data_IF_958584664197
#
_entry.id   IF_958584664197
#
_cell.length_a   1.000
_cell.length_b   1.000
_cell.length_c   1.000
_cell.angle_alpha   90.00
_cell.angle_beta   90.00
_cell.angle_gamma   90.00
#
_symmetry.space_group_name_H-M   'P 1'
#
loop_
_entity.id
_entity.type
_entity.pdbx_description
1 polymer ?
#
# COMPACT_ATOMS: atom_id res chain seq x y z
N UNK A 1 20.11 -1.58 85.23
CA UNK A 1 21.50 -1.36 84.52
C UNK A 1 21.71 -3.05 83.48
N UNK A 2 22.00 -2.84 82.56
CA UNK A 2 22.90 -3.27 81.53
C UNK A 2 22.05 -3.11 79.94
N UNK A 3 22.98 -2.54 79.53
CA UNK A 3 23.14 -2.49 77.87
C UNK A 3 23.31 -3.37 77.32
N UNK A 4 22.88 -3.86 76.06
CA UNK A 4 23.48 -4.77 74.85
C UNK A 4 22.71 -4.00 73.29
N UNK A 5 24.04 -3.08 72.87
CA UNK A 5 23.51 -3.31 71.41
C UNK A 5 24.02 -4.55 70.68
N UNK A 6 23.14 -4.64 69.62
CA UNK A 6 23.36 -6.07 68.78
C UNK A 6 22.85 -5.65 67.25
N UNK A 7 23.56 -4.90 66.35
CA UNK A 7 23.40 -4.82 64.90
C UNK A 7 22.56 -5.60 64.04
N UNK A 8 21.66 -4.72 63.27
CA UNK A 8 21.31 -5.59 62.41
C UNK A 8 21.77 -6.25 61.09
N UNK A 9 21.78 -7.69 61.15
CA UNK A 9 22.08 -8.59 60.29
C UNK A 9 21.53 -8.18 58.59
N UNK A 10 22.65 -8.09 57.98
CA UNK A 10 22.06 -7.94 56.28
C UNK A 10 21.88 -9.60 56.02
N UNK A 11 20.38 -9.68 55.78
CA UNK A 11 20.33 -10.96 54.71
C UNK A 11 20.14 -10.69 53.43
N UNK A 12 21.40 -10.81 52.57
CA UNK A 12 21.43 -11.37 51.40
C UNK A 12 20.44 -12.48 50.63
N UNK A 13 19.48 -12.07 50.11
CA UNK A 13 18.82 -13.17 48.92
C UNK A 13 19.41 -13.14 48.23
N UNK A 14 19.49 -13.76 47.44
CA UNK A 14 20.13 -14.20 46.00
C UNK A 14 18.69 -15.15 45.24
N UNK A 15 17.95 -14.82 44.52
CA UNK A 15 16.74 -14.77 43.65
C UNK A 15 18.09 -15.72 42.35
N UNK A 16 17.93 -16.54 41.89
CA UNK A 16 18.64 -17.14 41.01
C UNK A 16 17.30 -16.93 39.98
N UNK A 17 17.20 -16.18 38.99
CA UNK A 17 16.50 -15.90 37.99
C UNK A 17 17.20 -16.49 36.71
N UNK A 18 16.36 -17.95 36.39
CA UNK A 18 16.87 -18.79 35.25
C UNK A 18 16.31 -18.27 33.93
N UNK A 19 17.62 -17.68 33.57
CA UNK A 19 17.42 -17.14 32.23
C UNK A 19 16.80 -18.04 31.22
N UNK A 20 15.44 -18.54 30.74
CA UNK A 20 14.67 -19.43 29.83
C UNK A 20 15.41 -18.20 28.48
N UNK A 21 16.23 -18.59 27.48
CA UNK A 21 16.56 -18.22 26.45
C UNK A 21 14.93 -18.51 25.67
N UNK A 22 14.45 -17.80 25.60
CA UNK A 22 13.32 -17.74 24.37
C UNK A 22 14.13 -17.17 22.88
N UNK A 23 15.06 -18.15 22.33
CA UNK A 23 15.24 -18.38 20.79
C UNK A 23 14.13 -17.76 20.08
N UNK A 24 13.92 -16.17 20.12
CA UNK A 24 12.62 -16.07 18.90
C UNK A 24 13.36 -16.34 17.54
N UNK A 25 12.82 -16.86 16.67
CA UNK A 25 13.58 -16.99 15.66
C UNK A 25 13.60 -15.55 15.28
N UNK A 26 14.33 -14.75 14.73
CA UNK A 26 15.06 -13.91 13.33
C UNK A 26 14.49 -14.21 12.41
N UNK A 27 13.84 -13.88 10.95
CA UNK A 27 14.57 -13.81 9.93
C UNK A 27 15.59 -13.85 9.62
N UNK A 28 15.92 -14.90 8.72
CA UNK A 28 17.67 -14.84 8.25
C UNK A 28 17.75 -13.80 7.47
N UNK A 29 18.83 -13.10 7.40
CA UNK A 29 19.00 -11.65 6.79
C UNK A 29 20.03 -12.06 5.82
N UNK A 30 19.74 -11.75 4.12
CA UNK A 30 20.64 -11.88 3.09
C UNK A 30 21.04 -10.62 2.99
N UNK A 31 22.64 -10.20 2.40
CA UNK A 31 22.86 -9.11 2.41
C UNK A 31 23.26 -8.95 1.22
N UNK A 32 22.90 -8.79 -0.02
CA UNK A 32 23.22 -8.64 -1.15
C UNK A 32 24.71 -7.96 -1.60
N UNK A 33 25.72 -8.59 -2.13
CA UNK A 33 26.67 -8.13 -2.34
C UNK A 33 27.05 -7.89 -4.01
N UNK A 34 26.48 -8.74 -4.56
CA UNK A 34 26.27 -8.19 -5.99
C UNK A 34 27.44 -8.52 -6.61
N UNK A 35 28.77 -9.30 -6.09
CA UNK A 35 30.06 -9.95 -6.37
C UNK A 35 30.25 -10.65 -7.75
N UNK A 36 29.13 -10.58 -8.33
CA UNK A 36 29.36 -11.46 -9.88
C UNK A 36 28.13 -11.24 -11.27
N UNK A 37 27.07 -10.71 -10.71
CA UNK A 37 26.22 -10.40 -11.72
C UNK A 37 25.04 -9.34 -10.82
N UNK A 38 24.34 -9.14 -11.46
CA UNK A 38 22.70 -8.47 -10.72
C UNK A 38 21.62 -9.42 -10.61
N UNK A 39 21.98 -11.22 -10.89
CA UNK A 39 21.10 -11.87 -10.61
C UNK A 39 20.43 -12.61 -9.37
N UNK A 40 19.51 -12.04 -8.53
CA UNK A 40 19.17 -12.87 -7.47
C UNK A 40 19.21 -14.05 -6.84
N UNK A 41 19.27 -15.16 -8.49
CA UNK A 41 18.88 -16.30 -8.24
C UNK A 41 20.57 -16.86 -8.33
N UNK A 42 21.32 -15.68 -8.31
CA UNK A 42 22.92 -16.35 -8.31
C UNK A 42 23.59 -16.10 -6.63
N UNK A 43 23.54 -17.37 -6.35
CA UNK A 43 24.18 -17.57 -4.86
C UNK A 43 25.00 -16.50 -4.15
N UNK A 44 26.09 -16.52 -5.09
CA UNK A 44 27.15 -15.68 -5.27
C UNK A 44 27.51 -14.28 -5.16
N UNK A 45 25.71 -13.76 -5.07
CA UNK A 45 25.93 -11.84 -5.09
C UNK A 45 25.32 -11.87 -3.41
N UNK A 46 25.25 -12.92 -2.85
CA UNK A 46 24.36 -12.80 -1.36
C UNK A 46 25.82 -13.12 -0.03
N UNK A 47 25.78 -12.72 0.85
CA UNK A 47 26.07 -12.79 1.86
C UNK A 47 24.90 -13.13 2.91
N UNK A 48 25.14 -14.65 3.47
CA UNK A 48 23.84 -15.20 4.51
C UNK A 48 24.66 -15.28 5.89
N UNK A 49 24.18 -15.60 6.51
CA UNK A 49 24.54 -15.66 8.79
C UNK A 49 24.78 -17.33 8.38
N UNK A 50 25.61 -17.54 7.60
CA UNK A 50 26.01 -19.31 7.34
C UNK A 50 26.22 -20.39 6.52
N UNK A 51 25.41 -19.70 5.52
CA UNK A 51 26.10 -20.51 3.61
C UNK A 51 25.41 -20.06 2.41
N UNK A 52 26.44 -20.12 1.26
CA UNK A 52 26.34 -19.41 -0.01
C UNK A 52 24.49 -19.31 0.03
N UNK A 53 23.82 -19.05 0.50
CA UNK A 53 22.47 -19.46 -0.03
C UNK A 53 21.76 -18.17 0.14
N UNK A 54 20.69 -18.06 -0.74
CA UNK A 54 19.98 -16.77 -1.38
C UNK A 54 18.32 -16.65 -0.69
N UNK A 55 17.72 -15.70 -1.04
CA UNK A 55 16.06 -15.53 -0.58
C UNK A 55 15.26 -16.13 -1.13
N UNK A 56 15.75 -16.79 -2.27
CA UNK A 56 14.07 -18.01 -2.75
C UNK A 56 14.58 -18.97 -2.31
N UNK A 57 15.25 -19.58 -1.13
CA UNK A 57 15.31 -21.21 -1.03
C UNK A 57 15.03 -21.02 0.83
N UNK A 58 14.19 -19.46 1.29
CA UNK A 58 14.11 -19.78 2.42
C UNK A 58 12.77 -18.47 2.75
N UNK A 59 11.24 -19.34 2.80
CA UNK A 59 10.25 -18.42 2.59
C UNK A 59 9.80 -17.05 3.52
N UNK A 60 11.25 -16.78 4.32
CA UNK A 60 10.99 -16.00 5.33
C UNK A 60 12.18 -15.06 5.57
N UNK A 61 13.36 -14.68 4.83
CA UNK A 61 14.48 -14.05 4.94
C UNK A 61 14.27 -12.85 4.51
N UNK A 62 15.03 -11.69 5.37
CA UNK A 62 15.44 -10.26 5.19
C UNK A 62 15.83 -10.10 4.25
N UNK A 63 16.17 -9.14 3.38
CA UNK A 63 16.71 -8.51 2.47
C UNK A 63 17.13 -7.38 2.64
N UNK A 64 18.85 -7.16 2.50
CA UNK A 64 19.49 -6.07 2.75
C UNK A 64 20.15 -5.56 1.30
N UNK A 65 20.11 -4.45 0.91
CA UNK A 65 20.87 -4.11 -0.30
C UNK A 65 21.37 -2.85 0.42
N UNK A 66 23.11 -3.18 0.01
CA UNK A 66 24.32 -2.25 0.57
C UNK A 66 25.28 -2.31 -0.29
N UNK A 67 24.78 -1.97 -1.79
CA UNK A 67 25.87 -1.67 -2.74
C UNK A 67 26.24 -0.19 -3.38
N UNK A 68 27.34 0.39 -3.91
CA UNK A 68 27.31 0.97 -4.73
C UNK A 68 27.49 0.91 -6.07
N UNK A 69 27.73 -0.28 -6.48
CA UNK A 69 28.40 -0.46 -7.56
C UNK A 69 27.21 -1.05 -8.72
N UNK A 70 25.75 -2.00 -8.21
CA UNK A 70 25.20 -2.12 -9.10
C UNK A 70 23.89 -2.04 -8.82
N UNK A 71 23.17 -1.57 -9.75
CA UNK A 71 22.40 -0.39 -9.96
C UNK A 71 20.95 -1.92 -10.37
N UNK A 72 21.49 -2.38 -11.23
CA UNK A 72 20.32 -3.28 -11.98
C UNK A 72 20.38 -4.57 -11.39
N UNK A 73 19.29 -4.21 -10.59
CA UNK A 73 19.17 -6.42 -9.77
C UNK A 73 17.77 -6.75 -10.88
N UNK A 74 18.11 -8.13 -10.68
CA UNK A 74 17.03 -9.01 -11.61
C UNK A 74 16.98 -10.24 -10.74
N UNK A 75 15.52 -10.29 -10.53
CA UNK A 75 14.41 -11.66 -10.10
C UNK A 75 14.42 -12.44 -11.15
N UNK A 76 15.23 -13.61 -11.21
CA UNK A 76 15.18 -14.50 -12.60
C UNK A 76 13.94 -16.03 -12.06
N UNK A 77 13.96 -15.94 -10.69
CA UNK A 77 12.85 -16.64 -9.96
C UNK A 77 11.85 -15.65 -9.53
N UNK A 78 10.65 -16.63 -8.85
CA UNK A 78 9.87 -16.27 -8.08
C UNK A 78 10.29 -15.88 -7.14
N UNK A 79 10.20 -15.02 -5.99
CA UNK A 79 11.12 -14.60 -5.30
C UNK A 79 10.62 -14.43 -3.95
N UNK A 80 10.27 -14.98 -2.62
CA UNK A 80 9.26 -14.65 -1.85
C UNK A 80 10.02 -14.15 -0.13
N UNK A 81 10.01 -13.15 0.13
CA UNK A 81 10.77 -12.29 0.91
C UNK A 81 10.42 -11.67 2.56
N UNK A 82 10.47 -11.41 3.56
CA UNK A 82 9.99 -11.11 4.69
C UNK A 82 9.91 -9.72 4.77
N UNK A 83 10.82 -8.95 4.63
CA UNK A 83 11.58 -7.29 4.26
C UNK A 83 12.32 -7.27 3.57
N UNK A 84 12.67 -5.76 3.08
CA UNK A 84 13.58 -5.50 2.15
C UNK A 84 14.13 -4.16 2.62
N UNK A 85 15.33 -3.85 2.94
CA UNK A 85 15.58 -2.73 3.23
C UNK A 85 16.87 -2.02 1.94
N UNK A 86 16.79 -1.12 1.81
CA UNK A 86 18.07 0.27 0.93
C UNK A 86 18.48 0.45 1.95
N UNK A 87 19.91 -0.02 2.32
CA UNK A 87 20.60 0.49 3.43
C UNK A 87 21.35 1.53 2.91
N UNK A 88 21.95 2.50 3.80
CA UNK A 88 22.78 3.89 3.70
C UNK A 88 24.07 3.74 3.05
N UNK A 89 24.55 2.66 2.69
CA UNK A 89 25.63 2.18 1.46
C UNK A 89 25.16 2.35 -0.23
N UNK A 90 23.68 2.18 0.07
CA UNK A 90 22.95 1.94 -1.62
C UNK A 90 23.00 3.23 -1.72
N UNK A 91 23.92 3.79 -2.42
CA UNK A 91 24.54 5.39 -3.50
C UNK A 91 23.78 4.92 -5.02
N UNK A 92 22.85 5.17 -5.33
CA UNK A 92 22.75 5.25 -6.86
C UNK A 92 21.32 4.43 -7.23
N UNK A 93 21.01 4.74 -8.32
CA UNK A 93 19.69 4.23 -8.75
C UNK A 93 19.62 2.47 -8.45
N UNK A 94 18.41 2.13 -8.36
CA UNK A 94 18.71 0.55 -7.99
C UNK A 94 17.26 0.26 -8.57
N UNK A 95 17.28 -0.54 -9.75
CA UNK A 95 15.83 -1.44 -10.08
C UNK A 95 16.01 -2.81 -9.97
N UNK A 96 14.92 -3.11 -9.16
CA UNK A 96 14.33 -4.54 -9.05
C UNK A 96 13.73 -5.07 -10.11
N UNK A 97 14.14 -5.37 -11.31
CA UNK A 97 13.67 -6.14 -12.59
C UNK A 97 12.97 -7.31 -12.42
N UNK A 98 11.78 -7.39 -12.32
CA UNK A 98 10.95 -8.34 -12.08
C UNK A 98 10.33 -9.43 -13.39
N UNK A 99 11.81 -9.94 -13.71
CA UNK A 99 11.35 -10.76 -14.99
C UNK A 99 12.41 -11.86 -15.02
N UNK A 100 12.25 -13.13 -15.66
CA UNK A 100 13.27 -14.29 -16.06
C UNK A 100 14.03 -13.70 -16.83
N UNK A 101 15.56 -14.50 -17.01
CA UNK A 101 16.45 -14.04 -17.58
C UNK A 101 16.19 -14.27 -19.06
N UNK A 102 14.84 -14.86 -19.83
CA UNK A 102 14.28 -15.33 -21.34
C UNK A 102 14.00 -13.73 -21.46
N UNK A 103 13.69 -12.59 -20.84
CA UNK A 103 13.40 -11.68 -21.04
C UNK A 103 11.76 -11.54 -21.45
N UNK A 104 11.10 -12.26 -21.20
CA UNK A 104 9.97 -12.46 -21.61
C UNK A 104 8.64 -12.71 -20.42
N UNK A 105 9.23 -13.78 -19.59
CA UNK A 105 8.63 -14.23 -18.47
C UNK A 105 8.73 -13.50 -17.08
N UNK A 106 7.53 -13.20 -16.77
CA UNK A 106 6.96 -12.47 -15.34
C UNK A 106 7.78 -13.30 -14.26
N UNK A 107 8.34 -12.76 -13.37
CA UNK A 107 8.89 -13.32 -12.14
C UNK A 107 8.21 -12.21 -10.83
N UNK A 108 7.97 -12.84 -9.63
CA UNK A 108 7.35 -12.25 -8.99
C UNK A 108 7.68 -12.08 -7.54
N UNK A 109 8.41 -10.60 -6.86
CA UNK A 109 8.56 -10.61 -5.63
C UNK A 109 7.01 -10.31 -4.63
N UNK A 110 7.49 -11.58 -4.07
CA UNK A 110 5.92 -11.42 -3.00
C UNK A 110 7.00 -11.05 -1.31
N UNK A 111 6.60 -10.16 -0.34
CA UNK A 111 6.57 -9.80 0.82
C UNK A 111 5.51 -10.38 1.49
N UNK A 112 5.91 -11.23 2.33
CA UNK A 112 5.32 -12.39 3.16
C UNK A 112 6.24 -12.30 4.70
N UNK A 113 5.68 -11.40 5.47
CA UNK A 113 6.10 -11.81 7.08
C UNK A 113 5.44 -12.85 7.82
N UNK A 114 6.29 -13.89 8.45
CA UNK A 114 5.81 -14.71 8.95
C UNK A 114 5.15 -14.28 10.69
N UNK A 115 4.93 -13.34 11.12
CA UNK A 115 4.31 -12.36 12.30
C UNK A 115 4.58 -10.80 11.87
N UNK A 116 3.78 -10.12 11.98
CA UNK A 116 3.31 -8.46 11.73
C UNK A 116 3.35 -8.37 10.23
N UNK A 117 3.70 -7.34 9.92
CA UNK A 117 4.30 -6.82 8.60
C UNK A 117 5.42 -6.70 8.16
N UNK A 118 5.44 -7.19 6.81
CA UNK A 118 6.76 -6.97 6.25
C UNK A 118 6.84 -5.42 6.16
N UNK A 119 8.43 -5.46 5.71
CA UNK A 119 9.19 -3.69 5.92
C UNK A 119 9.51 -3.34 4.55
N UNK A 120 9.45 -2.35 3.57
CA UNK A 120 10.55 -2.03 2.67
C UNK A 120 10.74 -0.46 2.91
N UNK A 121 12.24 -0.77 3.65
CA UNK A 121 12.77 0.26 4.22
C UNK A 121 13.91 1.19 3.19
N UNK A 122 13.99 2.69 2.73
CA UNK A 122 14.83 3.30 2.05
C UNK A 122 15.68 4.02 3.71
N UNK A 123 16.97 3.53 3.59
CA UNK A 123 17.48 4.69 4.75
C UNK A 123 18.01 6.27 3.87
N UNK A 124 17.74 6.83 5.28
CA UNK A 124 18.25 8.07 4.83
C UNK A 124 19.25 8.74 4.36
N UNK A 125 20.57 7.69 3.91
CA UNK A 125 21.47 8.46 3.52
C UNK A 125 21.67 7.33 1.62
N UNK A 126 20.62 6.31 1.54
CA UNK A 126 20.35 6.13 0.39
C UNK A 126 20.12 7.26 -0.42
N UNK A 127 20.90 7.02 -1.46
CA UNK A 127 20.29 8.05 -2.94
C UNK A 127 20.03 7.10 -4.10
N UNK A 128 19.74 7.67 -5.14
CA UNK A 128 18.92 7.68 -6.14
C UNK A 128 17.92 7.05 -5.93
N UNK A 129 17.12 6.86 -7.37
CA UNK A 129 15.84 6.27 -7.51
C UNK A 129 15.42 4.47 -7.31
N UNK A 130 14.79 4.19 -6.47
CA UNK A 130 14.31 2.65 -6.14
C UNK A 130 13.47 2.50 -6.80
N UNK A 131 13.68 1.24 -8.19
CA UNK A 131 12.63 0.84 -9.04
C UNK A 131 12.35 -0.36 -8.72
N UNK A 132 10.74 -1.16 -8.87
CA UNK A 132 9.92 -2.13 -9.14
C UNK A 132 9.65 -2.08 -10.46
N UNK A 133 10.31 -2.50 -11.54
CA UNK A 133 9.81 -2.70 -13.01
C UNK A 133 9.46 -3.98 -13.88
N UNK A 134 9.81 -3.99 -15.12
CA UNK A 134 8.86 -5.06 -15.87
C UNK A 134 7.94 -5.65 -15.85
N UNK A 135 7.79 -6.95 -15.78
CA UNK A 135 6.93 -7.45 -16.31
C UNK A 135 5.85 -8.59 -15.05
N UNK A 136 6.69 -8.68 -13.73
CA UNK A 136 6.18 -9.33 -12.89
C UNK A 136 5.57 -8.11 -11.90
N UNK A 137 5.18 -9.08 -11.08
CA UNK A 137 4.23 -8.27 -9.89
C UNK A 137 5.09 -8.66 -8.23
N UNK A 138 4.87 -6.94 -7.81
CA UNK A 138 5.19 -7.32 -6.93
C UNK A 138 3.50 -7.48 -5.21
N UNK A 139 3.96 -8.46 -4.61
CA UNK A 139 2.91 -9.31 -4.12
C UNK A 139 2.82 -9.50 -2.29
N UNK A 140 1.73 -8.48 -1.97
CA UNK A 140 1.45 -8.11 -0.25
C UNK A 140 0.59 -9.42 0.33
N UNK A 141 1.23 -10.27 0.72
CA UNK A 141 0.97 -11.53 1.11
C UNK A 141 0.87 -11.33 3.07
N UNK A 142 1.47 -10.29 3.49
CA UNK A 142 0.92 -9.81 4.21
C UNK A 142 1.09 -7.94 4.04
N UNK A 143 0.76 -7.39 5.25
CA UNK A 143 0.94 -6.00 5.47
C UNK A 143 2.25 -5.38 5.09
N UNK A 144 2.42 -4.36 4.47
CA UNK A 144 3.71 -3.87 3.80
C UNK A 144 3.84 -2.26 4.25
N UNK A 145 4.80 -2.27 5.29
CA UNK A 145 5.00 -1.23 6.05
C UNK A 145 6.23 -0.37 5.17
N UNK A 146 5.84 0.40 4.10
CA UNK A 146 7.17 1.39 3.56
C UNK A 146 7.44 2.64 4.20
N UNK A 147 9.07 2.51 4.77
CA UNK A 147 9.66 3.61 5.48
C UNK A 147 10.12 4.25 4.30
N UNK A 148 10.22 5.24 3.55
CA UNK A 148 11.21 6.35 3.03
C UNK A 148 11.43 7.32 3.32
N UNK A 149 12.73 6.71 3.87
CA UNK A 149 13.56 7.95 4.34
C UNK A 149 14.70 8.82 3.32
N UNK A 150 14.71 8.34 2.48
CA UNK A 150 15.33 8.84 1.42
C UNK A 150 15.33 9.81 0.65
N UNK A 151 16.08 11.08 -0.22
CA UNK A 151 15.57 11.82 -1.08
C UNK A 151 15.54 12.02 -2.31
N UNK A 152 15.50 10.61 -2.84
CA UNK A 152 15.12 10.75 -4.33
C UNK A 152 13.95 9.63 -4.49
N UNK A 153 13.47 8.90 -5.86
CA UNK A 153 11.86 8.38 -5.55
C UNK A 153 12.05 7.04 -5.16
N UNK A 154 10.98 6.39 -4.86
CA UNK A 154 10.67 4.96 -4.51
C UNK A 154 9.29 4.71 -5.81
N UNK A 155 9.84 3.83 -7.13
CA UNK A 155 8.63 3.96 -7.61
C UNK A 155 8.42 2.38 -8.43
N UNK A 156 7.52 2.10 -8.04
CA UNK A 156 6.64 0.57 -8.49
C UNK A 156 6.34 1.27 -9.97
N UNK A 157 6.73 0.59 -10.85
CA UNK A 157 5.82 0.71 -11.97
C UNK A 157 5.18 -0.94 -12.75
N UNK A 158 5.70 -1.83 -11.58
CA UNK A 158 5.15 -3.20 -11.90
C UNK A 158 4.03 -2.96 -11.44
N UNK A 159 2.59 -3.86 -11.16
CA UNK A 159 1.58 -4.05 -10.60
C UNK A 159 1.94 -4.48 -9.20
N UNK A 160 1.41 -3.86 -7.86
CA UNK A 160 1.08 -4.27 -6.37
C UNK A 160 -0.08 -5.08 -6.46
N UNK A 161 0.04 -5.98 -5.93
CA UNK A 161 -1.46 -7.30 -5.94
C UNK A 161 -1.44 -7.63 -4.54
N UNK A 162 -2.42 -8.45 -4.41
CA UNK A 162 -2.65 -9.52 -3.29
C UNK A 162 -3.57 -9.02 -1.89
N UNK A 163 -3.47 -8.91 -1.07
CA UNK A 163 -4.75 -8.39 0.18
C UNK A 163 -3.95 -7.81 0.76
N UNK A 164 -2.61 -7.49 1.49
CA UNK A 164 -1.98 -7.02 2.25
C UNK A 164 -1.96 -5.31 2.27
N UNK A 165 -2.10 -4.65 3.17
CA UNK A 165 -2.36 -3.37 3.47
C UNK A 165 -0.81 -2.92 3.28
N UNK A 166 -0.97 -1.61 2.53
CA UNK A 166 -0.19 -0.72 2.63
C UNK A 166 0.33 0.75 3.28
N UNK A 167 1.07 0.85 4.12
CA UNK A 167 1.30 1.90 4.74
C UNK A 167 2.78 2.63 4.39
N UNK A 168 2.52 3.79 3.92
CA UNK A 168 4.05 4.78 3.82
C UNK A 168 4.09 5.59 4.77
N UNK A 169 5.45 5.45 5.33
CA UNK A 169 5.91 6.49 5.78
C UNK A 169 7.20 7.06 5.48
N UNK A 170 7.70 7.98 6.48
CA UNK A 170 9.04 9.11 5.59
C UNK A 170 8.59 10.25 4.95
N UNK A 171 9.97 11.05 4.96
CA UNK A 171 9.74 11.90 3.95
C UNK A 171 9.51 12.23 2.19
N UNK A 172 10.23 10.86 1.79
CA UNK A 172 10.88 10.57 0.57
C UNK A 172 9.03 10.41 0.15
N UNK A 173 9.42 10.24 -1.65
CA UNK A 173 8.56 9.95 -2.46
C UNK A 173 8.23 8.93 -2.86
N UNK A 174 6.89 8.30 -2.86
CA UNK A 174 6.65 6.91 -3.10
C UNK A 174 5.41 6.93 -4.62
N UNK A 175 5.70 6.13 -5.79
CA UNK A 175 5.16 6.45 -6.59
C UNK A 175 4.53 4.46 -6.75
N UNK A 176 3.49 4.79 -7.35
CA UNK A 176 2.78 3.72 -7.38
C UNK A 176 1.93 3.92 -9.00
N UNK A 177 2.87 3.28 -9.85
CA UNK A 177 2.79 3.66 -11.47
C UNK A 177 2.23 2.75 -12.41
N UNK A 178 2.15 1.08 -11.73
CA UNK A 178 1.55 0.00 -12.02
C UNK A 178 -0.34 -0.26 -12.29
N UNK A 179 -0.65 -0.75 -12.53
CA UNK A 179 -2.22 -1.13 -12.80
C UNK A 179 -2.07 -1.95 -11.18
N UNK A 180 -2.37 -0.96 -10.20
CA UNK A 180 -2.27 -2.02 -8.52
C UNK A 180 -3.55 -3.05 -8.14
N UNK A 181 -3.84 -4.00 -8.31
CA UNK A 181 -4.73 -4.90 -7.54
C UNK A 181 -4.78 -5.23 -6.65
N UNK A 182 -4.22 -4.88 -5.12
CA UNK A 182 -3.79 -5.24 -4.53
C UNK A 182 -5.68 -4.49 -3.25
N UNK A 183 -5.76 -5.50 -2.22
CA UNK A 183 -7.41 -5.09 -2.21
C UNK A 183 -7.21 -4.69 -0.39
N UNK A 184 -6.09 -4.49 0.31
CA UNK A 184 -5.92 -3.69 1.34
C UNK A 184 -5.48 -2.57 1.51
N UNK A 185 -6.33 -1.53 2.20
CA UNK A 185 -5.86 -0.02 2.53
C UNK A 185 -4.94 0.82 2.16
N UNK A 186 -4.46 1.45 1.80
CA UNK A 186 -3.31 2.32 2.02
C UNK A 186 -3.66 3.60 2.38
N UNK A 187 -2.44 3.09 3.27
CA UNK A 187 -2.10 4.88 4.71
C UNK A 187 -1.20 5.43 4.38
N UNK A 188 -1.32 6.62 3.56
CA UNK A 188 -0.38 7.49 3.79
C UNK A 188 -0.24 8.81 4.95
N UNK A 189 1.06 8.43 5.68
CA UNK A 189 1.26 8.58 6.99
C UNK A 189 1.47 10.56 6.89
N UNK A 190 1.52 10.91 7.85
CA UNK A 190 1.55 12.49 7.90
C UNK A 190 3.11 12.36 7.73
N UNK A 191 3.43 13.58 7.07
CA UNK A 191 4.89 13.84 5.98
C UNK A 191 5.10 12.80 4.94
N UNK A 192 4.53 11.84 4.82
CA UNK A 192 4.83 10.96 3.22
C UNK A 192 4.04 11.83 2.18
N UNK A 193 4.64 11.43 1.59
CA UNK A 193 3.97 11.61 -0.54
C UNK A 193 3.51 10.61 -1.45
N UNK A 194 2.59 9.63 -2.16
CA UNK A 194 1.96 9.27 -2.67
C UNK A 194 1.88 9.83 -4.07
N UNK A 195 2.11 9.57 -4.89
CA UNK A 195 2.15 9.77 -6.36
C UNK A 195 1.68 8.57 -7.34
N UNK A 196 1.43 8.94 -8.51
CA UNK A 196 1.28 8.59 -9.44
C UNK A 196 1.67 9.06 -10.85
N UNK A 197 2.64 9.06 -11.92
CA UNK A 197 3.09 9.39 -13.03
C UNK A 197 1.60 9.76 -14.22
N UNK A 198 1.83 10.70 -14.98
CA UNK A 198 0.85 10.63 -16.03
C UNK A 198 1.32 10.08 -17.24
N UNK A 199 0.55 9.46 -17.91
CA UNK A 199 0.85 7.97 -18.83
C UNK A 199 1.41 6.96 -18.29
N UNK A 200 1.09 6.63 -16.87
CA UNK A 200 1.93 5.14 -17.01
C UNK A 200 1.13 4.35 -16.80
N UNK A 201 -0.47 4.92 -17.13
CA UNK A 201 -1.07 3.57 -17.05
C UNK A 201 -1.60 2.99 -15.39
N UNK A 202 -0.98 3.73 -14.83
CA UNK A 202 -1.14 3.91 -13.22
C UNK A 202 -3.12 3.58 -12.65
N UNK A 203 -3.43 2.04 -12.02
CA UNK A 203 -4.75 1.99 -12.01
C UNK A 203 -4.69 1.84 -9.95
N UNK A 204 -5.84 1.98 -9.28
CA UNK A 204 -6.25 1.89 -8.18
C UNK A 204 -6.96 0.89 -7.53
N UNK A 205 -6.49 -0.43 -7.82
CA UNK A 205 -8.32 -1.15 -7.20
C UNK A 205 -9.08 -0.36 -5.81
N UNK A 206 -10.23 -0.69 -5.95
CA UNK A 206 -11.29 -0.61 -5.08
C UNK A 206 -12.38 -1.52 -4.96
N UNK A 207 -12.16 -2.57 -3.89
CA UNK A 207 -13.46 -3.69 -4.06
C UNK A 207 -14.78 -3.13 -3.44
N UNK A 208 -15.67 -2.78 -3.70
CA UNK A 208 -16.90 -2.44 -3.03
C UNK A 208 -17.73 -3.45 -2.87
N UNK A 209 -18.03 -3.57 -1.70
CA UNK A 209 -18.96 -4.83 -0.77
C UNK A 209 -20.25 -4.42 -0.20
N UNK A 210 -20.81 -4.72 0.76
CA UNK A 210 -22.01 -3.89 1.58
C UNK A 210 -21.40 -2.71 1.72
N UNK A 211 -22.53 -2.07 1.86
CA UNK A 211 -22.62 -0.83 2.92
C UNK A 211 -21.45 -0.17 3.79
N UNK A 212 -20.42 0.43 3.39
CA UNK A 212 -19.39 0.78 4.41
C UNK A 212 -18.20 0.04 4.16
N UNK A 213 -18.71 -1.29 3.21
CA UNK A 213 -17.31 -2.18 3.39
C UNK A 213 -16.47 -2.01 2.20
N UNK A 214 -15.66 -1.76 2.02
CA UNK A 214 -14.50 -1.21 0.86
C UNK A 214 -12.55 -0.90 1.29
N UNK A 215 -12.07 -1.33 0.73
CA UNK A 215 -10.88 -0.40 0.88
C UNK A 215 -10.83 0.76 0.61
N UNK A 216 -10.02 1.90 1.49
CA UNK A 216 -9.48 3.00 0.96
C UNK A 216 -8.15 3.59 1.02
N UNK A 217 -7.96 4.46 0.48
CA UNK A 217 -6.98 5.54 0.65
C UNK A 217 -6.80 6.25 1.99
N UNK A 218 -6.13 6.26 2.93
CA UNK A 218 -6.36 7.12 4.40
C UNK A 218 -5.21 7.42 4.80
N UNK A 219 -5.16 8.52 5.99
CA UNK A 219 -4.16 9.20 6.40
C UNK A 219 -4.21 10.59 6.57
N UNK A 220 -3.09 11.17 6.66
CA UNK A 220 -2.80 12.58 6.62
C UNK A 220 -1.53 12.99 6.34
N UNK A 221 -0.78 12.50 5.04
CA UNK A 221 -0.34 12.50 4.11
C UNK A 221 -0.40 13.36 2.68
N UNK A 222 0.32 13.94 1.70
CA UNK A 222 0.25 14.02 0.56
C UNK A 222 -0.03 12.93 -0.47
N UNK A 223 -1.14 13.38 -1.29
CA UNK A 223 -1.81 11.87 -2.61
C UNK A 223 -1.24 12.73 -3.60
N UNK A 224 -1.03 12.54 -4.94
CA UNK A 224 -1.02 12.97 -6.23
C UNK A 224 -1.19 12.05 -7.21
N UNK A 225 -2.52 12.44 -7.53
CA UNK A 225 -3.29 11.16 -8.21
C UNK A 225 -3.40 12.36 -9.85
N UNK A 226 -2.54 11.28 -10.88
CA UNK A 226 -2.32 10.73 -12.04
C UNK A 226 -3.01 9.54 -12.84
N UNK A 227 -3.83 8.69 -11.84
CA UNK A 227 -3.89 7.51 -12.16
C UNK A 227 -5.62 7.28 -12.32
N UNK A 228 -6.33 6.02 -12.79
CA UNK A 228 -7.47 5.84 -12.85
C UNK A 228 -7.93 5.22 -11.23
N UNK A 229 -9.00 5.46 -10.60
CA UNK A 229 -9.64 4.40 -9.69
C UNK A 229 -10.38 3.38 -10.48
N UNK A 230 -10.26 2.50 -10.24
CA UNK A 230 -11.35 1.68 -10.80
C UNK A 230 -11.66 0.35 -9.21
N UNK A 231 -13.13 0.73 -9.80
CA UNK A 231 -14.40 0.48 -8.63
C UNK A 231 -14.65 -0.48 -9.19
N UNK A 232 -14.61 -1.65 -7.92
CA UNK A 232 -15.16 -3.19 -8.16
C UNK A 232 -16.44 -3.35 -7.47
N UNK A 233 -17.11 -2.91 -8.61
CA UNK A 233 -18.80 -2.94 -8.23
C UNK A 233 -19.43 -4.19 -8.27
N UNK A 234 -19.15 -5.79 -8.50
CA UNK A 234 -19.33 -6.79 -7.93
C UNK A 234 -19.70 -7.20 -7.22
N UNK A 235 -20.25 -6.89 -5.92
CA UNK A 235 -21.22 -6.81 -5.02
C UNK A 235 -20.89 -5.95 -4.02
N UNK A 236 -21.02 -4.78 -4.47
CA UNK A 236 -21.51 -3.14 -3.83
C UNK A 236 -23.42 -3.62 -3.69
N UNK A 237 -22.98 -2.66 -2.55
CA UNK A 237 -24.83 -2.79 -2.05
C UNK A 237 -25.47 -1.67 -3.35
N UNK A 238 -27.03 -1.72 -3.72
CA UNK A 238 -27.31 -1.75 -4.66
C UNK A 238 -28.78 -0.81 -3.97
N UNK A 239 -28.58 -0.38 -2.84
CA UNK A 239 -29.74 0.38 -2.17
C UNK A 239 -29.41 1.80 -2.07
N UNK A 240 -29.96 3.06 -2.48
CA UNK A 240 -29.95 4.18 -2.41
C UNK A 240 -29.35 4.78 -1.15
N UNK A 241 -28.55 5.50 -1.05
CA UNK A 241 -28.03 6.35 0.20
C UNK A 241 -27.00 4.80 0.92
N UNK A 242 -26.61 4.11 -0.13
CA UNK A 242 -25.13 3.21 0.87
C UNK A 242 -23.89 4.36 0.14
N UNK A 243 -22.68 3.88 0.91
CA UNK A 243 -21.60 5.34 0.62
C UNK A 243 -20.32 4.29 1.07
N UNK A 244 -19.66 4.26 0.24
CA UNK A 244 -18.12 4.02 0.51
C UNK A 244 -17.25 5.14 0.40
N UNK A 245 -15.95 5.18 1.46
CA UNK A 245 -14.97 6.13 2.10
C UNK A 245 -14.19 5.81 0.74
N UNK A 246 -13.64 6.15 -0.18
CA UNK A 246 -12.97 5.85 -1.34
C UNK A 246 -11.53 6.62 -1.14
N UNK A 247 -11.90 7.90 -0.81
CA UNK A 247 -10.55 8.77 -0.17
C UNK A 247 -10.54 9.48 0.90
N UNK A 248 -10.16 9.65 2.03
CA UNK A 248 -10.11 10.07 2.72
C UNK A 248 -9.46 11.76 2.81
N UNK A 249 -10.30 12.67 1.85
CA UNK A 249 -10.23 13.90 1.85
C UNK A 249 -10.44 14.72 2.84
N UNK A 250 -11.28 14.46 3.71
CA UNK A 250 -11.53 15.31 5.24
C UNK A 250 -9.66 15.43 5.51
N UNK A 251 -8.33 14.32 5.42
CA UNK A 251 -7.36 14.63 6.58
C UNK A 251 -6.41 14.14 5.21
N UNK A 252 -6.45 13.77 4.24
CA UNK A 252 -4.99 14.25 3.47
C UNK A 252 -5.49 15.01 2.49
N UNK A 253 -3.98 15.78 2.48
CA UNK A 253 -3.52 16.47 1.24
C UNK A 253 -3.82 16.10 -0.21
N UNK A 254 -4.83 16.00 -0.75
CA UNK A 254 -4.90 15.23 -2.14
C UNK A 254 -5.04 16.40 -3.18
N UNK A 255 -4.68 15.75 -4.55
CA UNK A 255 -4.72 16.64 -5.48
C UNK A 255 -5.35 15.64 -6.75
N UNK A 256 -6.43 15.87 -7.86
CA UNK A 256 -6.81 15.28 -8.62
C UNK A 256 -5.97 15.71 -9.64
N UNK A 257 -5.52 15.04 -10.86
CA UNK A 257 -4.96 15.51 -11.65
C UNK A 257 -5.55 15.76 -12.90
N UNK A 258 -5.05 15.86 -14.49
CA UNK A 258 -5.81 16.06 -15.28
C UNK A 258 -5.83 14.59 -16.36
N UNK A 259 -5.20 13.80 -15.89
CA UNK A 259 -5.73 12.15 -16.05
C UNK A 259 -5.75 11.32 -14.95
N UNK A 260 -6.36 12.03 -14.30
CA UNK A 260 -7.36 11.22 -13.33
C UNK A 260 -8.40 10.76 -13.53
N UNK A 261 -8.93 9.96 -13.84
CA UNK A 261 -10.06 9.40 -13.89
C UNK A 261 -11.02 7.83 -12.95
N UNK A 262 -12.35 7.94 -13.49
CA UNK A 262 -13.12 6.42 -12.53
C UNK A 262 -13.54 5.68 -13.39
N UNK A 263 -13.32 4.02 -12.78
CA UNK A 263 -13.63 3.30 -14.20
C UNK A 263 -14.45 2.56 -13.08
N UNK A 264 -15.05 1.02 -13.30
CA UNK A 264 -15.03 0.03 -13.21
C UNK A 264 -15.06 -1.14 -14.22
N UNK A 265 -15.14 -2.27 -14.01
CA UNK A 265 -14.68 -3.26 -15.24
C UNK A 265 -15.56 -3.44 -16.00
N UNK A 266 -17.03 -2.66 -16.14
CA UNK A 266 -18.24 -2.44 -16.79
C UNK A 266 -18.21 -0.80 -17.78
N UNK A 267 -17.16 -0.46 -17.27
CA UNK A 267 -16.87 1.11 -18.08
C UNK A 267 -16.36 2.02 -17.33
N UNK A 268 -15.87 3.00 -18.12
CA UNK A 268 -15.76 4.40 -17.30
C UNK A 268 -16.68 4.95 -16.82
N UNK A 269 -16.37 5.65 -15.90
CA UNK A 269 -17.65 6.81 -15.22
C UNK A 269 -17.67 8.01 -15.97
N UNK A 270 -18.62 8.56 -16.18
CA UNK A 270 -19.11 10.11 -16.75
C UNK A 270 -18.46 11.27 -16.06
N UNK A 271 -17.52 12.37 -16.13
CA UNK A 271 -17.43 12.88 -15.24
C UNK A 271 -17.89 14.20 -15.93
N UNK A 272 -18.82 15.01 -14.15
CA UNK A 272 -19.32 16.27 -14.44
C UNK A 272 -19.16 17.58 -13.05
N UNK A 273 -17.99 18.03 -13.25
CA UNK A 273 -17.52 19.53 -12.27
C UNK A 273 -16.77 18.83 -11.21
N UNK A 274 -15.80 17.18 -11.26
CA UNK A 274 -15.50 16.51 -9.87
C UNK A 274 -16.92 15.50 -9.18
N UNK A 275 -17.70 15.38 -10.16
CA UNK A 275 -18.29 14.17 -9.83
C UNK A 275 -18.37 13.23 -10.75
N UNK A 276 -18.20 11.94 -10.86
CA UNK A 276 -17.90 10.82 -11.35
C UNK A 276 -19.07 10.13 -11.29
N UNK A 277 -20.19 9.92 -12.52
CA UNK A 277 -21.03 8.88 -12.12
C UNK A 277 -21.13 7.61 -13.70
N UNK A 278 -21.99 6.66 -12.73
CA UNK A 278 -22.84 5.57 -13.97
C UNK A 278 -23.49 4.86 -13.64
N UNK A 279 -24.05 4.08 -14.16
CA UNK A 279 -25.13 3.45 -14.04
C UNK A 279 -24.74 1.69 -14.46
N UNK A 280 -25.08 1.11 -13.14
CA UNK A 280 -24.21 -0.12 -13.22
C UNK A 280 -25.28 -1.03 -12.17
N UNK A 281 -25.40 -2.05 -12.30
CA UNK A 281 -25.88 -3.34 -11.61
C UNK A 281 -27.61 -3.00 -11.54
N UNK A 282 -28.04 -2.00 -12.20
CA UNK A 282 -29.41 -1.22 -12.19
C UNK A 282 -29.42 -0.09 -11.38
N UNK A 283 -28.86 0.25 -10.87
CA UNK A 283 -28.33 1.84 -9.98
C UNK A 283 -27.37 2.68 -10.16
N UNK A 284 -27.60 3.69 -10.11
CA UNK A 284 -26.36 5.12 -10.60
C UNK A 284 -25.58 5.32 -9.41
N UNK A 285 -23.97 4.93 -9.22
CA UNK A 285 -23.01 5.24 -8.43
C UNK A 285 -22.72 6.68 -8.96
N UNK A 286 -22.34 7.60 -7.28
CA UNK A 286 -21.86 8.58 -8.27
C UNK A 286 -20.13 8.79 -6.95
N UNK A 287 -19.36 8.84 -7.37
CA UNK A 287 -17.99 9.24 -6.87
C UNK A 287 -17.57 10.84 -6.98
N UNK A 288 -17.62 11.25 -5.45
CA UNK A 288 -17.25 12.75 -5.78
C UNK A 288 -15.61 13.03 -5.37
N UNK A 289 -14.76 13.89 -6.13
CA UNK A 289 -13.82 14.38 -5.64
C UNK A 289 -14.11 15.09 -4.25
N UNK A 290 -14.55 15.94 -4.08
CA UNK A 290 -14.93 16.64 -3.39
C UNK A 290 -14.90 16.19 -1.71
N UNK A 291 -15.80 14.98 -1.70
CA UNK A 291 -15.89 14.49 -0.57
C UNK A 291 -15.01 13.04 0.02
N UNK A 292 -14.54 11.98 -1.35
CA UNK A 292 -14.21 11.34 -1.36
C UNK A 292 -14.61 10.09 -1.43
N UNK A 293 -16.11 10.28 -1.44
CA UNK A 293 -17.04 9.30 -1.72
C UNK A 293 -17.71 8.71 -2.78
N UNK A 294 -17.67 7.59 -2.57
CA UNK A 294 -18.98 6.63 -3.52
C UNK A 294 -19.97 6.27 -2.80
N UNK A 295 -21.15 6.44 -3.72
CA UNK A 295 -22.36 6.86 -3.18
C UNK A 295 -23.66 6.07 -4.23
N UNK A 296 -24.98 5.45 -3.75
CA UNK A 296 -25.92 5.12 -4.40
C UNK A 296 -26.80 6.06 -4.48
N UNK A 297 -26.85 6.58 -5.65
CA UNK A 297 -28.03 7.92 -5.45
C UNK A 297 -29.38 7.57 -6.67
N UNK A 298 -30.97 7.77 -5.88
CA UNK A 298 -32.12 7.57 -6.76
C UNK A 298 -31.63 8.19 -8.58
N UNK A 299 -32.57 7.45 -8.77
CA UNK A 299 -32.32 7.56 -10.25
C UNK A 299 -32.63 9.21 -10.56
N UNK A 300 -32.22 9.79 -11.56
CA UNK A 300 -32.95 11.14 -12.14
C UNK A 300 -34.17 11.67 -11.75
N UNK A 301 -34.96 10.28 -12.38
CA UNK A 301 -36.80 10.54 -12.49
C UNK A 301 -37.01 10.19 -11.21
N UNK A 302 -36.32 10.11 -10.09
CA UNK A 302 -36.81 10.25 -8.73
C UNK A 302 -36.75 11.09 -8.17
N UNK A 303 -35.88 11.49 -8.07
CA UNK A 303 -35.95 13.41 -8.25
C UNK A 303 -36.75 14.08 -8.33
N UNK A 304 -37.14 13.94 -9.62
CA UNK A 304 -38.10 14.90 -10.50
C UNK A 304 -39.53 14.25 -10.01
N UNK A 305 -39.71 13.54 -9.73
CA UNK A 305 -41.16 12.69 -9.34
C UNK A 305 -41.48 13.46 -7.87
N UNK A 306 -40.30 13.20 -6.99
CA UNK A 306 -40.29 13.67 -5.62
C UNK A 306 -40.41 15.31 -5.45
N UNK A 307 -39.95 15.88 -6.18
CA UNK A 307 -40.32 17.17 -6.81
C UNK A 307 -41.51 17.44 -7.23
N UNK A 308 -42.00 17.02 -8.09
CA UNK A 308 -43.52 16.39 -8.68
C UNK A 308 -44.70 16.77 -7.10
N UNK A 309 -44.14 15.80 -6.63
CA UNK A 309 -45.19 15.19 -5.59
C UNK A 309 -45.38 16.31 -4.46
N UNK A 310 -43.97 16.78 -3.76
CA UNK A 310 -44.09 18.13 -3.32
C UNK A 310 -44.44 19.52 -3.48
N UNK A 311 -44.52 20.34 -5.02
CA UNK A 311 -45.10 20.73 -5.78
C UNK A 311 -46.76 20.78 -5.53
N UNK A 312 -47.20 19.52 -5.68
CA UNK A 312 -48.11 18.78 -5.77
C UNK A 312 -49.51 19.12 -4.77
N UNK A 313 -48.51 18.66 -3.29
CA UNK A 313 -48.86 18.54 -1.73
C UNK A 313 -49.02 20.06 -1.05
N UNK A 314 -47.71 21.38 -1.97
CA UNK A 314 -48.31 22.20 -1.32
C UNK A 314 -48.99 23.46 -2.26
N UNK A 315 -49.37 23.07 -3.59
CA UNK A 315 -50.60 22.93 -4.59
C UNK A 315 -51.90 22.88 -3.38
N UNK A 316 -52.06 21.88 -3.02
CA UNK A 316 -53.16 20.77 -2.16
C UNK A 316 -53.54 21.64 -1.21
N UNK A 317 -52.67 22.06 -0.96
CA UNK A 317 -52.48 22.94 0.63
C UNK A 317 -53.10 24.35 0.72
N UNK A 318 -52.43 25.04 -0.41
CA UNK A 318 -52.87 26.06 -0.54
C UNK A 318 -54.58 26.23 -1.06
N UNK A 319 -55.03 25.63 -1.81
CA UNK A 319 -56.44 25.40 -2.32
C UNK A 319 -57.39 25.06 -1.11
N UNK A 320 -56.91 24.14 0.08
CA UNK A 320 -57.06 24.04 1.16
C UNK A 320 -57.93 25.08 2.00
N UNK A 321 -57.14 26.24 1.79
CA UNK A 321 -57.13 27.20 2.69
C UNK A 321 -57.44 28.81 2.30
N UNK A 322 -57.89 28.53 0.86
CA UNK A 322 -58.82 29.71 0.37
C UNK A 322 -60.04 29.27 -0.07
#
# INVERSE_FOLDING_TARGET
MNHLNKEPRLLSAAAVISLLAVTSSFAETFTWTGTTSGDWNDATNWSSDGANTRPNEIATGDVVINNTTNLDQIIRGNTTINSLEFGSSNLGETTIGLIAGNGTTARNLTFSATSGNSTLTIDAASTGDKIFNNLGKVRLNSNLDIVHNGADDLRFNSEVTSSGNLSITGSGVTYLDGANTYTGNTTINAGSTLRSTSGAGSEFAFKIGANGVNNAMLGTGSVFLHTTFVLDLSTASTIVGSEWLILDVDNLTESYRSTFAVASENGGFTEASGLWSITENGVDYEFAELTGMLTVVPEPGTYALLAGLTGLTYVMLRRRRA
#
